data_IF_948924675054
#
_entry.id   IF_948924675054
#
_cell.length_a   1.000
_cell.length_b   1.000
_cell.length_c   1.000
_cell.angle_alpha   90.00
_cell.angle_beta   90.00
_cell.angle_gamma   90.00
#
_symmetry.space_group_name_H-M   'P 1'
#
loop_
_entity.id
_entity.type
_entity.pdbx_description
1 polymer ?
#
# COMPACT_ATOMS: atom_id res chain seq x y z
N UNK A 1 -3.54 -18.69 -8.36
CA UNK A 1 -2.03 -18.48 -8.22
C UNK A 1 -0.81 -17.79 -8.13
N UNK A 2 -0.83 -17.42 -9.49
CA UNK A 2 0.25 -16.25 -10.54
C UNK A 2 -0.24 -14.75 -9.66
N UNK A 3 -1.41 -14.79 -9.68
CA UNK A 3 -1.94 -13.21 -9.04
C UNK A 3 -2.08 -12.96 -7.38
N UNK A 4 -1.30 -14.18 -6.46
CA UNK A 4 -0.99 -13.80 -5.33
C UNK A 4 0.69 -13.49 -5.33
N UNK A 5 0.90 -14.43 -6.34
CA UNK A 5 3.01 -14.49 -6.33
C UNK A 5 2.73 -12.72 -6.52
N UNK A 6 2.06 -11.97 -7.50
CA UNK A 6 2.11 -10.36 -7.87
C UNK A 6 2.08 -9.33 -6.89
N UNK A 7 1.25 -9.68 -5.83
CA UNK A 7 0.98 -8.98 -4.51
C UNK A 7 1.79 -9.49 -3.63
N UNK A 8 2.37 -10.97 -3.22
CA UNK A 8 3.05 -11.14 -2.35
C UNK A 8 4.59 -10.99 -2.80
N UNK A 9 4.61 -10.60 -3.96
CA UNK A 9 6.31 -9.66 -4.85
C UNK A 9 6.30 -7.94 -4.44
N UNK A 10 5.43 -7.62 -4.81
CA UNK A 10 5.09 -6.20 -5.47
C UNK A 10 4.33 -5.24 -4.79
N UNK A 11 3.67 -5.92 -3.59
CA UNK A 11 2.88 -5.21 -3.22
C UNK A 11 3.61 -4.35 -1.91
N UNK A 12 4.73 -5.60 -0.66
CA UNK A 12 5.48 -4.76 -0.32
C UNK A 12 6.63 -4.01 -0.76
N UNK A 13 7.32 -3.88 -1.91
CA UNK A 13 7.87 -3.39 -2.32
C UNK A 13 7.72 -2.04 -2.90
N UNK A 14 6.36 -1.92 -3.77
CA UNK A 14 5.39 -0.33 -4.02
C UNK A 14 5.06 -0.37 -2.74
N UNK A 15 4.02 -0.76 -1.75
CA UNK A 15 4.17 0.02 -0.62
C UNK A 15 5.23 0.44 0.27
N UNK A 16 6.28 0.11 -0.28
CA UNK A 16 7.85 0.85 0.60
C UNK A 16 8.15 2.14 -0.16
N UNK A 17 7.89 2.19 -1.44
CA UNK A 17 8.29 3.19 -2.21
C UNK A 17 7.14 4.27 -2.62
N UNK A 18 6.03 3.81 -2.27
CA UNK A 18 4.67 5.05 -2.00
C UNK A 18 4.97 5.32 -0.64
N UNK A 19 5.60 4.75 0.46
CA UNK A 19 5.58 5.44 1.43
C UNK A 19 6.73 6.57 1.83
N UNK A 20 7.91 5.65 1.80
CA UNK A 20 9.61 6.36 1.66
C UNK A 20 9.92 7.12 0.84
N UNK A 21 9.21 7.15 -0.70
CA UNK A 21 10.05 7.98 -1.52
C UNK A 21 9.09 8.83 -2.14
N UNK A 22 7.68 9.15 -1.92
CA UNK A 22 6.80 9.42 -2.21
C UNK A 22 5.83 10.36 -1.26
N UNK A 23 5.37 9.70 -0.42
CA UNK A 23 4.79 9.93 0.45
C UNK A 23 5.60 10.99 2.01
N UNK A 24 6.65 10.36 2.01
CA UNK A 24 7.57 10.81 3.15
C UNK A 24 8.02 12.27 2.61
N UNK A 25 8.29 12.07 1.31
CA UNK A 25 8.95 13.65 0.68
C UNK A 25 7.76 14.59 0.54
N UNK A 26 7.01 14.03 0.01
CA UNK A 26 5.63 15.09 -0.02
C UNK A 26 5.58 15.58 1.57
N UNK A 27 5.40 14.80 2.57
CA UNK A 27 5.12 15.51 3.64
C UNK A 27 6.55 16.38 3.96
N UNK A 28 7.21 16.26 3.62
CA UNK A 28 8.92 17.22 3.94
C UNK A 28 8.48 18.49 3.09
N UNK A 29 8.26 18.44 1.83
CA UNK A 29 8.02 19.24 0.91
C UNK A 29 6.70 20.50 1.92
N UNK A 30 5.79 19.68 2.03
CA UNK A 30 4.59 20.59 2.89
C UNK A 30 5.02 21.26 4.05
N UNK A 31 5.97 20.18 4.75
CA UNK A 31 6.07 20.99 6.05
C UNK A 31 7.72 22.08 6.33
N UNK A 32 8.32 22.08 4.89
CA UNK A 32 9.26 22.75 5.01
C UNK A 32 10.57 22.14 4.91
N UNK A 33 10.72 20.86 5.40
CA UNK A 33 11.92 20.22 5.86
C UNK A 33 12.36 19.49 4.74
N UNK A 34 14.08 19.53 5.27
CA UNK A 34 14.46 19.20 4.24
C UNK A 34 14.09 17.49 3.57
N UNK A 35 14.42 17.01 2.39
CA UNK A 35 14.42 16.09 1.53
C UNK A 35 14.67 14.77 2.93
N UNK A 36 14.50 13.36 3.01
CA UNK A 36 14.96 12.62 3.67
C UNK A 36 15.16 11.36 2.62
N UNK A 37 15.19 11.60 1.31
CA UNK A 37 14.86 10.79 0.52
C UNK A 37 17.02 9.74 0.34
N UNK A 38 16.55 8.64 0.64
CA UNK A 38 18.05 8.02 0.37
C UNK A 38 17.89 6.73 0.34
N UNK A 39 19.08 6.20 -0.89
CA UNK A 39 19.02 4.71 -1.70
C UNK A 39 19.35 3.77 -0.62
N UNK A 40 20.31 4.14 1.07
CA UNK A 40 20.35 3.31 2.20
C UNK A 40 18.84 3.37 2.57
N UNK A 41 17.96 3.47 2.06
CA UNK A 41 16.37 3.05 3.22
C UNK A 41 16.20 1.66 2.44
N UNK A 42 17.05 1.34 0.99
CA UNK A 42 16.48 -0.07 0.44
C UNK A 42 17.01 -1.31 1.67
N UNK A 43 17.73 -0.44 2.66
CA UNK A 43 17.77 -1.47 4.13
C UNK A 43 16.68 -2.11 5.16
N UNK A 44 15.66 -1.05 4.75
CA UNK A 44 14.60 -1.37 5.39
C UNK A 44 13.23 -1.89 4.88
N UNK A 45 13.76 -2.62 3.07
CA UNK A 45 13.00 -3.34 2.41
C UNK A 45 12.56 -4.86 3.13
N UNK A 46 13.59 -5.06 3.51
CA UNK A 46 13.11 -6.56 4.51
C UNK A 46 11.81 -6.61 5.52
N UNK A 47 12.05 -5.08 6.75
CA UNK A 47 11.22 -4.89 7.20
C UNK A 47 9.87 -4.73 7.01
N UNK A 48 9.82 -4.00 5.56
CA UNK A 48 8.73 -3.75 4.47
C UNK A 48 8.20 -4.80 4.28
N UNK A 49 8.63 -5.89 4.34
CA UNK A 49 8.53 -7.30 3.29
C UNK A 49 7.46 -7.70 5.11
N UNK A 50 8.21 -7.90 5.74
CA UNK A 50 7.75 -8.46 7.35
C UNK A 50 6.47 -7.79 7.05
N UNK A 51 6.04 -6.76 7.58
CA UNK A 51 4.93 -5.99 7.94
C UNK A 51 3.74 -5.72 6.47
N UNK A 52 4.32 -5.69 5.22
CA UNK A 52 3.82 -5.75 3.92
C UNK A 52 2.85 -6.87 3.53
N UNK A 53 3.90 -7.74 4.20
CA UNK A 53 2.93 -9.46 3.18
C UNK A 53 1.91 -9.63 3.58
N UNK A 54 1.18 -9.91 4.53
CA UNK A 54 0.04 -10.13 5.05
C UNK A 54 -0.83 -9.06 4.59
N UNK A 55 -0.93 -7.71 4.73
CA UNK A 55 -2.20 -6.57 4.38
C UNK A 55 -1.79 -7.39 2.09
N UNK A 56 -0.90 -7.27 1.84
CA UNK A 56 -0.62 -7.79 0.09
C UNK A 56 -1.38 -9.06 0.13
N UNK A 57 -0.99 -10.34 0.84
CA UNK A 57 -1.53 -11.14 0.46
C UNK A 57 -3.38 -11.34 0.77
N UNK A 58 -3.59 -10.61 2.00
CA UNK A 58 -5.18 -10.43 1.74
C UNK A 58 -5.61 -9.56 0.76
N UNK A 59 -5.01 -8.19 0.48
CA UNK A 59 -5.79 -7.68 -1.10
C UNK A 59 -5.45 -8.70 -1.77
N UNK A 60 -4.68 -9.19 -2.45
CA UNK A 60 -4.40 -10.48 -3.14
C UNK A 60 -5.83 -11.34 -3.48
N UNK A 61 -6.16 -12.02 -2.24
CA UNK A 61 -6.89 -12.68 -2.07
C UNK A 61 -8.29 -12.48 -2.44
N UNK A 62 -8.40 -10.87 -1.88
CA UNK A 62 -9.51 -10.35 -2.30
C UNK A 62 -9.59 -10.07 -3.83
N UNK A 63 -8.51 -9.31 -4.72
CA UNK A 63 -8.51 -9.56 -6.10
C UNK A 63 -8.77 -10.30 -6.95
N UNK A 64 -8.45 -11.68 -5.88
CA UNK A 64 -8.69 -12.94 -6.81
C UNK A 64 -9.79 -13.64 -6.58
N UNK A 65 -10.51 -13.46 -5.49
CA UNK A 65 -12.29 -13.39 -5.63
C UNK A 65 -12.86 -12.71 -6.31
N UNK A 66 -12.77 -11.58 -6.43
CA UNK A 66 -13.49 -10.60 -7.58
C UNK A 66 -13.09 -11.08 -9.02
N UNK A 67 -11.86 -11.61 -9.34
CA UNK A 67 -11.73 -11.99 -10.54
C UNK A 67 -12.22 -12.96 -11.07
N UNK A 68 -12.65 -14.16 -10.05
CA UNK A 68 -13.51 -15.07 -9.88
C UNK A 68 -14.85 -14.89 -10.21
N UNK A 69 -15.91 -13.84 -9.67
CA UNK A 69 -16.88 -13.39 -9.32
C UNK A 69 -17.29 -12.72 -11.06
N UNK A 70 -16.19 -12.42 -11.88
CA UNK A 70 -16.29 -11.63 -13.10
C UNK A 70 -16.86 -10.01 -12.69
N UNK A 71 -16.17 -9.15 -12.00
CA UNK A 71 -16.68 -8.07 -11.27
C UNK A 71 -15.97 -7.14 -12.58
N UNK A 72 -16.89 -6.55 -13.05
CA UNK A 72 -16.41 -5.60 -14.18
C UNK A 72 -15.29 -3.98 -13.49
N UNK A 73 -15.26 -3.63 -12.45
CA UNK A 73 -14.76 -3.01 -11.52
C UNK A 73 -14.04 -3.47 -10.31
N UNK A 74 -13.34 -4.48 -10.71
CA UNK A 74 -12.37 -5.22 -9.62
C UNK A 74 -11.54 -4.65 -9.43
N UNK A 75 -10.39 -3.75 -10.27
CA UNK A 75 -9.31 -2.81 -9.69
C UNK A 75 -10.03 -1.98 -8.86
N UNK A 76 -10.96 -1.26 -9.19
CA UNK A 76 -11.56 -0.14 -8.69
C UNK A 76 -11.91 -0.50 -6.67
N UNK A 77 -12.36 -1.77 -7.24
CA UNK A 77 -12.44 -2.34 -5.49
C UNK A 77 -11.42 -3.04 -5.03
N UNK A 78 -10.30 -3.21 -5.67
CA UNK A 78 -9.23 -4.04 -4.90
C UNK A 78 -8.45 -2.80 -4.17
N UNK A 79 -8.05 -1.82 -5.31
CA UNK A 79 -7.32 -0.47 -5.09
C UNK A 79 -8.50 -0.24 -3.34
N UNK A 80 -9.61 0.29 -3.53
CA UNK A 80 -10.42 0.69 -1.69
C UNK A 80 -10.15 -0.42 -1.19
N UNK A 81 -10.10 -1.88 -1.36
CA UNK A 81 -9.81 -2.42 -0.44
C UNK A 81 -8.79 -2.27 0.69
N UNK A 82 -7.71 -2.36 -0.62
CA UNK A 82 -6.05 -2.30 -0.05
C UNK A 82 -5.78 -0.38 0.93
N UNK A 83 -6.27 0.40 0.38
CA UNK A 83 -6.68 2.07 0.94
C UNK A 83 -7.04 2.04 1.97
N UNK A 84 -8.07 0.93 2.39
CA UNK A 84 -9.07 0.87 3.47
C UNK A 84 -8.05 0.12 4.40
N UNK A 85 -7.36 -1.20 3.81
CA UNK A 85 -6.85 -1.68 4.89
C UNK A 85 -5.78 -1.01 5.41
N UNK A 86 -4.70 -0.13 4.55
CA UNK A 86 -3.60 0.32 4.70
C UNK A 86 -4.02 1.15 6.59
N UNK A 87 -5.00 1.91 6.47
CA UNK A 87 -5.26 2.34 7.67
C UNK A 87 -5.83 1.41 8.92
N UNK A 88 -5.49 0.05 8.81
CA UNK A 88 -5.37 -1.01 10.03
C UNK A 88 -4.41 -0.98 10.65
N UNK A 89 -2.84 -0.63 9.96
CA UNK A 89 -2.01 -0.22 10.80
C UNK A 89 -1.95 0.81 11.78
N UNK A 90 -2.40 1.98 10.96
CA UNK A 90 -3.01 3.30 11.83
C UNK A 90 -4.17 3.29 13.01
N UNK A 91 -4.88 2.18 13.10
CA UNK A 91 -5.88 1.70 13.98
C UNK A 91 -5.28 2.67 15.37
N UNK A 92 -3.86 1.67 15.90
CA UNK A 92 -2.99 2.14 16.88
C UNK A 92 -2.61 3.17 17.61
N UNK A 93 -2.60 4.32 16.03
CA UNK A 93 -1.62 5.32 16.26
C UNK A 93 -3.20 6.31 16.96
N UNK A 94 -3.75 6.31 15.87
CA UNK A 94 -5.30 6.99 15.64
C UNK A 94 -6.06 6.78 16.91
N UNK A 95 -6.34 5.26 17.81
CA UNK A 95 -6.44 5.18 19.15
C UNK A 95 -5.51 5.75 20.14
N UNK A 96 -4.40 6.06 19.93
CA UNK A 96 -3.72 6.57 20.79
C UNK A 96 -3.49 8.44 21.14
N UNK A 97 -4.76 8.90 19.84
CA UNK A 97 -4.92 10.21 19.65
C UNK A 97 -2.98 11.09 18.92
N UNK A 98 -2.33 10.24 18.61
CA UNK A 98 -1.19 10.77 17.84
C UNK A 98 -1.32 11.20 16.92
N UNK A 99 -2.10 11.05 15.65
CA UNK A 99 -2.08 11.17 14.49
C UNK A 99 -4.04 11.58 13.79
N UNK A 100 -3.69 13.36 13.47
CA UNK A 100 -5.44 13.66 13.01
C UNK A 100 -4.82 14.61 12.26
N UNK A 101 -5.69 14.65 10.79
CA UNK A 101 -5.96 16.13 10.13
C UNK A 101 -6.06 15.21 8.89
N UNK A 102 -5.93 15.81 8.00
CA UNK A 102 -6.55 16.02 6.20
C UNK A 102 -5.34 14.96 5.38
N UNK A 103 -4.57 15.12 6.53
CA UNK A 103 -3.14 13.97 6.12
C UNK A 103 -2.79 12.51 6.24
N UNK A 104 -4.07 12.19 6.55
CA UNK A 104 -4.66 10.66 7.36
C UNK A 104 -4.95 10.39 6.06
N UNK A 105 -5.86 11.08 5.04
CA UNK A 105 -6.32 10.45 3.83
C UNK A 105 -4.94 9.77 2.98
N UNK A 106 -3.85 10.27 3.25
CA UNK A 106 -2.90 10.43 2.24
C UNK A 106 -2.54 9.01 2.49
N UNK A 107 -2.22 8.41 4.04
CA UNK A 107 -1.41 7.08 4.35
C UNK A 107 -2.29 5.71 3.99
N UNK A 108 -3.71 6.12 3.15
CA UNK A 108 -4.35 5.03 2.61
C UNK A 108 -3.55 5.27 0.83
N UNK A 109 -2.63 6.09 0.66
CA UNK A 109 -2.26 5.59 -0.61
C UNK A 109 -0.88 4.84 -0.62
N UNK A 110 -0.58 4.39 0.25
CA UNK A 110 0.12 3.26 1.02
C UNK A 110 0.03 2.24 0.66
N UNK A 111 -1.53 1.69 0.21
CA UNK A 111 -2.19 0.62 0.23
C UNK A 111 -2.92 0.33 -0.79
N UNK A 112 -3.33 1.90 -1.56
CA UNK A 112 -3.89 1.92 -2.85
C UNK A 112 -3.11 1.61 -3.80
N UNK A 113 -1.82 2.67 -3.90
CA UNK A 113 -1.20 2.71 -4.96
C UNK A 113 -0.48 1.19 -5.26
N UNK A 114 0.15 0.05 -4.75
CA UNK A 114 0.58 -1.28 -4.99
C UNK A 114 -0.55 -1.74 -4.86
N UNK A 115 -2.21 -2.00 -4.30
CA UNK A 115 -3.57 -2.28 -4.72
C UNK A 115 -3.31 -2.52 -5.96
N UNK A 116 -3.67 -1.45 -6.66
CA UNK A 116 -3.96 -0.65 -7.96
C UNK A 116 -3.19 -1.78 -8.86
N UNK A 117 -1.77 -1.57 -8.71
CA UNK A 117 -0.52 -1.44 -10.01
C UNK A 117 -0.66 -3.53 -9.47
N UNK A 118 -1.11 -4.09 -8.49
CA UNK A 118 -0.83 -5.46 -8.61
C UNK A 118 -2.32 -5.89 -9.07
N UNK A 119 -3.63 -5.36 -8.52
CA UNK A 119 -4.64 -5.72 -9.21
C UNK A 119 -4.87 -5.50 -11.08
N UNK A 120 -4.27 -4.62 -11.61
CA UNK A 120 -3.95 -4.12 -12.88
C UNK A 120 -2.63 -5.21 -13.24
N UNK A 121 -1.76 -5.61 -13.14
CA UNK A 121 -0.90 -6.70 -13.81
C UNK A 121 -1.42 -7.94 -13.34
N UNK A 122 -1.94 -8.34 -12.19
CA UNK A 122 -2.95 -10.06 -11.84
C UNK A 122 -4.10 -9.83 -13.51
N UNK A 123 -4.66 -8.62 -14.34
CA UNK A 123 -5.57 -9.02 -14.70
C UNK A 123 -4.99 -8.96 -16.66
N UNK A 124 -3.84 -8.71 -16.67
CA UNK A 124 -2.43 -8.95 -17.71
C UNK A 124 -2.11 -10.38 -18.09
N UNK A 125 -1.61 -10.82 -16.61
CA UNK A 125 -1.07 -11.94 -16.66
C UNK A 125 -1.84 -13.59 -16.45
#
# INVERSE_FOLDING_TARGET
>A
MRRFLIFALLGPALGFVTAFWILLQAFNGLLGAPSTFDLHQVVLLPVAYMLGIGPALVTGLFDHVLARRGVRLRILWTTLFAYASAYLILLNAWGAGTVHGPALFLFGLIGAVPGAICAWLSGRA
#
